data_IF_812375480180
#
_entry.id   IF_812375480180
#
_cell.length_a   1.000
_cell.length_b   1.000
_cell.length_c   1.000
_cell.angle_alpha   90.00
_cell.angle_beta   90.00
_cell.angle_gamma   90.00
#
_symmetry.space_group_name_H-M   'P 1'
#
loop_
_entity.id
_entity.type
_entity.pdbx_description
1 polymer ?
#
# COMPACT_ATOMS: atom_id res chain seq x y z
N UNK A 1 -13.89 -3.02 -20.76
CA UNK A 1 -13.67 -3.94 -19.67
C UNK A 1 -13.13 -2.67 -18.69
N UNK A 2 -14.68 -2.68 -17.77
CA UNK A 2 -14.25 -1.74 -16.86
C UNK A 2 -12.82 -1.79 -15.75
N UNK A 3 -12.72 -0.66 -15.64
CA UNK A 3 -10.94 -0.76 -14.91
C UNK A 3 -11.67 -1.04 -13.43
N UNK A 4 -10.73 -1.51 -13.19
CA UNK A 4 -11.08 -1.96 -11.63
C UNK A 4 -10.62 -0.89 -10.56
N UNK A 5 -11.00 -0.57 -9.67
CA UNK A 5 -11.30 0.50 -8.95
C UNK A 5 -10.15 -0.15 -7.82
N UNK A 6 -10.05 -0.99 -7.02
CA UNK A 6 -8.75 -1.14 -6.54
C UNK A 6 -9.10 -2.30 -5.36
N UNK A 7 -8.53 -3.20 -4.84
CA UNK A 7 -8.61 -4.02 -3.69
C UNK A 7 -8.82 -3.86 -2.27
N UNK A 8 -9.61 -4.56 -1.84
CA UNK A 8 -9.64 -4.77 -0.55
C UNK A 8 -10.26 -6.09 -0.06
N UNK A 9 -9.67 -6.14 1.21
CA UNK A 9 -9.96 -7.35 2.01
C UNK A 9 -11.02 -6.91 3.41
N UNK A 10 -12.15 -7.55 3.25
CA UNK A 10 -12.90 -7.39 4.37
C UNK A 10 -12.78 -8.80 5.44
N UNK A 11 -12.45 -8.13 7.14
CA UNK A 11 -12.30 -9.22 8.05
C UNK A 11 -13.10 -9.27 9.23
N UNK A 12 -13.98 -9.98 9.08
CA UNK A 12 -15.47 -10.48 10.51
C UNK A 12 -15.36 -11.81 10.49
N UNK A 13 -15.83 -12.60 11.86
CA UNK A 13 -16.08 -13.51 11.90
C UNK A 13 -17.74 -13.88 12.05
N UNK A 14 -18.36 -12.69 11.87
CA UNK A 14 -19.48 -12.78 11.08
C UNK A 14 -20.05 -13.54 9.47
N UNK A 15 -19.67 -14.04 9.26
CA UNK A 15 -19.93 -14.98 7.90
C UNK A 15 -21.18 -13.53 7.11
N UNK A 16 -22.15 -13.58 7.65
CA UNK A 16 -22.86 -13.02 6.70
C UNK A 16 -22.79 -11.49 6.25
N UNK A 17 -22.37 -10.96 7.59
CA UNK A 17 -21.94 -9.67 7.24
C UNK A 17 -20.69 -9.42 6.26
N UNK A 18 -19.63 -10.65 6.65
CA UNK A 18 -18.75 -10.37 5.45
C UNK A 18 -19.06 -10.62 4.11
N UNK A 19 -20.24 -11.74 3.88
CA UNK A 19 -21.03 -11.86 2.30
C UNK A 19 -21.34 -10.73 1.94
N UNK A 20 -22.09 -9.91 3.05
CA UNK A 20 -22.74 -8.77 2.43
C UNK A 20 -22.31 -7.39 1.94
N UNK A 21 -20.96 -7.27 2.95
CA UNK A 21 -20.26 -6.39 2.49
C UNK A 21 -19.79 -6.22 1.43
N UNK A 22 -18.53 -7.56 0.93
CA UNK A 22 -18.21 -8.03 0.08
C UNK A 22 -18.80 -7.98 -1.19
N UNK A 23 -19.72 -8.17 -1.54
CA UNK A 23 -20.98 -8.22 -2.70
C UNK A 23 -21.22 -6.72 -2.41
N UNK A 24 -21.59 -5.89 -2.35
CA UNK A 24 -21.71 -4.58 -2.13
C UNK A 24 -20.49 -3.68 -3.09
N UNK A 25 -19.32 -4.32 -2.37
CA UNK A 25 -18.08 -3.13 -2.79
C UNK A 25 -17.63 -3.62 -3.83
N UNK A 26 -17.56 -5.37 -4.70
CA UNK A 26 -17.93 -5.98 -5.69
C UNK A 26 -18.58 -5.54 -7.05
N UNK A 27 -20.66 -5.41 -6.46
CA UNK A 27 -20.97 -4.46 -7.42
C UNK A 27 -20.26 -2.74 -7.35
N UNK A 28 -20.04 -2.28 -6.50
CA UNK A 28 -18.73 -1.16 -6.69
C UNK A 28 -17.62 -1.16 -7.18
N UNK A 29 -17.56 -2.05 -7.89
CA UNK A 29 -16.43 -2.19 -8.84
C UNK A 29 -14.86 -2.53 -8.17
N UNK A 30 -15.19 -3.05 -6.49
CA UNK A 30 -13.97 -3.54 -6.13
C UNK A 30 -13.59 -4.90 -6.62
N UNK A 31 -12.19 -4.97 -6.27
CA UNK A 31 -11.67 -6.47 -6.27
C UNK A 31 -11.70 -6.74 -4.62
N UNK A 32 -12.64 -7.86 -4.32
CA UNK A 32 -12.61 -8.25 -2.59
C UNK A 32 -12.54 -9.55 -2.24
N UNK A 33 -11.48 -9.13 -1.35
CA UNK A 33 -10.75 -10.53 -0.76
C UNK A 33 -11.68 -10.46 0.98
N UNK A 34 -11.91 -11.63 1.39
CA UNK A 34 -12.52 -12.11 2.28
C UNK A 34 -11.73 -13.18 3.40
N UNK A 35 -11.71 -12.83 5.14
CA UNK A 35 -11.25 -13.32 5.80
C UNK A 35 -12.00 -13.52 6.94
N UNK A 36 -11.91 -14.38 7.74
CA UNK A 36 -12.78 -14.83 9.09
C UNK A 36 -12.31 -14.72 10.42
N UNK A 37 -10.84 -14.26 10.33
CA UNK A 37 -10.38 -13.89 11.64
C UNK A 37 -9.06 -13.19 11.52
N UNK A 38 -8.33 -12.66 12.49
CA UNK A 38 -7.23 -11.54 11.89
C UNK A 38 -5.89 -12.49 11.86
N UNK A 39 -5.41 -13.69 12.21
CA UNK A 39 -4.64 -14.65 11.58
C UNK A 39 -4.64 -14.95 9.92
N UNK A 40 -5.68 -15.19 9.54
CA UNK A 40 -6.32 -15.46 7.68
C UNK A 40 -5.92 -13.97 7.52
N UNK A 41 -6.53 -12.88 7.84
CA UNK A 41 -6.33 -11.45 7.54
C UNK A 41 -4.62 -11.32 6.88
N UNK A 42 -3.65 -11.33 8.29
CA UNK A 42 -2.24 -10.94 8.13
C UNK A 42 -1.76 -12.27 6.90
N UNK A 43 -1.79 -13.66 6.98
CA UNK A 43 -1.35 -14.44 6.61
C UNK A 43 -1.76 -13.66 4.35
N UNK A 44 -3.07 -13.66 4.64
CA UNK A 44 -3.44 -12.90 2.94
C UNK A 44 -2.76 -11.23 2.56
N UNK A 45 -2.52 -10.68 3.79
CA UNK A 45 -1.84 -9.71 3.67
C UNK A 45 -0.08 -9.63 3.14
N UNK A 46 0.34 -11.29 3.44
CA UNK A 46 1.58 -11.49 3.17
C UNK A 46 2.12 -11.57 1.47
N UNK A 47 0.85 -12.06 0.89
CA UNK A 47 0.63 -12.08 -0.39
C UNK A 47 0.06 -11.53 -1.30
N UNK A 48 -0.78 -10.19 -0.97
CA UNK A 48 -1.26 -9.42 -1.39
C UNK A 48 -1.54 -8.12 -0.77
N UNK A 49 -1.49 -6.96 -1.11
CA UNK A 49 -1.07 -5.64 -0.83
C UNK A 49 -2.82 -5.13 -0.91
N UNK A 50 -3.12 -5.12 -0.53
CA UNK A 50 -5.05 -4.55 -0.34
C UNK A 50 -4.88 -2.55 -0.10
N UNK A 51 -5.68 -2.01 -0.62
CA UNK A 51 -5.91 -0.47 -0.65
C UNK A 51 -6.54 -0.28 0.19
N UNK A 52 -7.74 -1.05 0.94
CA UNK A 52 -8.36 -1.06 2.34
C UNK A 52 -8.19 -2.33 3.02
N UNK A 53 -8.14 -2.64 4.10
CA UNK A 53 -9.00 -3.64 4.85
C UNK A 53 -9.89 -2.74 5.78
N UNK A 54 -10.89 -3.66 5.62
CA UNK A 54 -12.81 -3.19 6.52
C UNK A 54 -11.79 -4.23 7.85
N UNK A 55 -11.94 -4.58 8.85
CA UNK A 55 -11.57 -5.39 9.75
C UNK A 55 -12.43 -4.79 11.13
N UNK A 56 -12.90 -5.97 11.52
CA UNK A 56 -13.66 -6.06 12.92
C UNK A 56 -12.36 -6.07 13.83
N UNK A 57 -12.97 -5.49 15.15
CA UNK A 57 -12.12 -5.69 16.10
C UNK A 57 -12.41 -7.22 17.33
N UNK A 58 -13.17 -7.31 17.14
CA UNK A 58 -13.81 -8.11 17.69
C UNK A 58 -13.85 -9.97 17.68
N UNK A 59 -12.79 -10.60 17.19
CA UNK A 59 -13.00 -11.82 16.48
C UNK A 59 -11.99 -12.98 17.45
N UNK A 60 -12.39 -13.76 17.08
CA UNK A 60 -11.37 -15.05 17.77
C UNK A 60 -10.25 -15.40 16.81
N UNK A 61 -9.41 -16.13 17.70
CA UNK A 61 -8.00 -16.76 17.91
C UNK A 61 -7.07 -15.11 18.06
N UNK A 62 -7.32 -13.72 17.00
CA UNK A 62 -6.16 -12.86 16.80
C UNK A 62 -7.19 -11.93 16.42
N UNK A 63 -6.96 -10.53 17.84
CA UNK A 63 -7.87 -9.48 17.73
C UNK A 63 -7.77 -8.13 16.24
N UNK A 64 -8.86 -7.52 15.80
CA UNK A 64 -8.37 -6.57 14.66
C UNK A 64 -7.53 -5.65 15.22
N UNK A 65 -7.31 -5.64 16.25
CA UNK A 65 -5.51 -4.25 16.64
C UNK A 65 -4.81 -5.13 16.37
N UNK A 66 -4.48 -6.59 16.76
CA UNK A 66 -3.18 -7.51 17.32
C UNK A 66 -2.89 -7.45 15.25
N UNK A 67 -4.14 -7.40 14.47
CA UNK A 67 -4.09 -7.94 13.52
C UNK A 67 -3.97 -6.80 12.43
N UNK A 68 -3.89 -5.59 12.79
CA UNK A 68 -3.26 -4.37 12.29
C UNK A 68 -1.95 -4.30 12.77
N UNK A 69 -1.70 -4.33 13.40
CA UNK A 69 -0.20 -4.46 13.91
C UNK A 69 0.91 -5.27 13.42
N UNK A 70 0.21 -6.38 12.86
CA UNK A 70 1.22 -7.30 12.07
C UNK A 70 1.11 -7.06 10.85
N UNK A 71 -0.02 -6.57 10.17
CA UNK A 71 -0.33 -6.58 8.34
C UNK A 71 0.92 -5.29 8.20
N UNK A 72 0.99 -4.34 9.66
CA UNK A 72 1.63 -2.46 8.95
C UNK A 72 3.16 -2.77 9.59
N UNK A 73 3.38 -3.93 10.04
CA UNK A 73 4.72 -4.64 9.54
C UNK A 73 5.39 -5.14 8.31
N UNK A 74 4.20 -5.62 8.21
CA UNK A 74 4.46 -6.31 6.72
C UNK A 74 4.65 -5.54 5.54
N UNK A 75 3.41 -4.65 5.70
CA UNK A 75 2.88 -3.21 4.93
C UNK A 75 2.66 -2.72 5.21
N UNK A 76 3.72 -1.06 5.65
CA UNK A 76 3.36 -0.39 6.33
C UNK A 76 2.70 0.87 5.73
N UNK A 77 2.41 0.90 4.49
CA UNK A 77 1.07 1.77 3.66
C UNK A 77 0.07 0.97 3.94
N UNK A 78 -0.09 -0.09 5.03
CA UNK A 78 -1.91 -0.66 4.75
C UNK A 78 -3.05 0.03 4.94
N UNK A 79 -4.08 0.53 4.75
CA UNK A 79 -4.77 1.65 5.25
C UNK A 79 -6.01 0.54 6.03
N UNK A 80 -6.33 0.32 6.79
CA UNK A 80 -7.01 -0.31 7.61
C UNK A 80 -8.27 0.36 8.57
N UNK A 81 -9.44 0.12 8.18
CA UNK A 81 -10.47 0.97 8.38
C UNK A 81 -11.27 -0.21 9.41
N UNK A 82 -11.14 -0.21 11.13
CA UNK A 82 -11.49 -1.04 12.45
C UNK A 82 -13.31 -0.86 12.51
N UNK A 83 -13.81 -1.74 12.70
CA UNK A 83 -15.08 -1.96 12.55
C UNK A 83 -15.53 -2.38 14.46
N UNK A 84 -16.17 -1.70 14.89
CA UNK A 84 -16.82 -1.48 16.23
C UNK A 84 -17.78 -1.37 16.86
N UNK A 85 -18.32 -2.50 17.62
CA UNK A 85 -19.73 -2.08 18.67
C UNK A 85 -19.21 -0.55 19.97
N UNK A 86 -18.44 -0.44 19.86
CA UNK A 86 -17.87 0.52 21.11
C UNK A 86 -16.88 1.25 20.55
N UNK A 87 -17.13 2.58 19.81
CA UNK A 87 -16.04 3.54 19.58
C UNK A 87 -15.39 3.83 20.55
N UNK A 88 -15.85 4.21 21.57
CA UNK A 88 -14.96 4.97 23.16
C UNK A 88 -14.30 4.36 23.72
N UNK A 89 -13.73 2.78 23.03
CA UNK A 89 -13.05 1.77 23.61
C UNK A 89 -11.60 2.39 23.30
N UNK A 90 -11.05 1.83 24.51
CA UNK A 90 -9.45 2.61 24.79
C UNK A 90 -8.26 1.76 23.48
N UNK A 91 -8.96 0.64 23.31
CA UNK A 91 -8.23 -0.15 22.07
C UNK A 91 -7.92 0.62 20.64
N UNK A 92 -9.65 1.08 20.48
CA UNK A 92 -9.65 1.78 19.32
C UNK A 92 -9.09 3.40 19.52
N UNK A 93 -9.04 3.99 20.61
CA UNK A 93 -8.41 5.35 20.70
C UNK A 93 -6.81 5.16 20.24
N UNK A 94 -6.09 3.70 21.16
CA UNK A 94 -4.75 3.55 20.69
C UNK A 94 -4.50 3.37 19.63
N UNK A 95 -5.62 2.47 18.93
CA UNK A 95 -4.94 1.87 17.06
C UNK A 95 -5.09 2.77 16.40
N UNK A 96 -5.93 4.45 16.59
CA UNK A 96 -6.12 5.79 15.78
C UNK A 96 -4.51 6.10 16.09
N UNK A 97 -3.80 6.03 17.24
CA UNK A 97 -3.12 6.56 17.60
C UNK A 97 -2.21 5.75 17.02
N UNK A 98 -1.62 4.36 16.79
CA UNK A 98 -1.30 4.00 15.99
C UNK A 98 -1.19 4.34 14.63
N UNK A 99 -2.12 4.74 14.05
CA UNK A 99 -2.19 4.71 12.50
C UNK A 99 -3.48 3.87 11.97
N UNK A 100 -4.26 3.69 12.52
CA UNK A 100 -5.41 2.81 11.66
C UNK A 100 -5.96 4.28 11.10
N UNK A 101 -6.50 4.02 10.18
CA UNK A 101 -7.00 5.21 8.88
C UNK A 101 -8.33 5.76 9.75
N UNK A 102 -9.50 4.98 10.38
CA UNK A 102 -10.17 4.95 10.88
C UNK A 102 -10.89 4.25 11.41
N UNK A 103 -11.95 4.41 12.36
CA UNK A 103 -13.26 3.38 12.81
C UNK A 103 -14.37 3.63 12.60
N UNK A 104 -15.13 2.59 12.52
CA UNK A 104 -16.55 2.56 12.32
C UNK A 104 -17.58 1.97 13.17
N UNK A 105 -17.92 2.48 13.94
CA UNK A 105 -19.17 2.23 14.74
C UNK A 105 -20.20 1.15 14.11
N UNK A 106 -20.61 0.41 14.45
CA UNK A 106 -21.46 -0.79 14.00
C UNK A 106 -22.89 -0.52 14.62
N UNK A 107 -23.89 0.04 14.24
CA UNK A 107 -24.62 -0.72 12.55
C UNK A 107 -23.82 0.11 11.41
N UNK A 108 -23.05 -0.56 10.57
CA UNK A 108 -22.28 -0.39 9.73
C UNK A 108 -23.21 0.58 8.67
N UNK A 109 -22.84 1.58 8.59
CA UNK A 109 -23.23 2.66 6.73
C UNK A 109 -22.52 2.17 6.02
N UNK A 110 -22.96 1.83 5.58
CA UNK A 110 -22.79 0.90 4.08
C UNK A 110 -22.38 1.55 2.87
N UNK A 111 -23.38 3.14 2.59
CA UNK A 111 -23.21 4.21 1.95
C UNK A 111 -21.75 5.00 2.38
N UNK A 112 -22.00 5.16 3.93
CA UNK A 112 -20.22 5.68 4.59
C UNK A 112 -19.13 5.12 4.00
N UNK A 113 -19.01 3.69 4.07
CA UNK A 113 -17.99 2.81 3.77
C UNK A 113 -17.95 2.82 1.95
N UNK A 114 -18.90 2.86 1.36
CA UNK A 114 -18.34 2.85 -0.54
C UNK A 114 -17.80 4.26 -0.38
N UNK A 115 -18.15 5.43 0.52
CA UNK A 115 -17.54 6.96 -0.15
C UNK A 115 -16.22 6.88 0.44
N UNK A 116 -15.81 6.36 1.96
CA UNK A 116 -14.69 6.76 2.47
C UNK A 116 -13.52 5.58 1.69
N UNK A 117 -14.38 4.07 0.92
CA UNK A 117 -12.95 3.66 0.47
C UNK A 117 -12.75 4.00 -1.14
N UNK A 118 -13.86 4.95 -1.49
CA UNK A 118 -13.49 5.37 -2.91
C UNK A 118 -12.25 6.63 -2.82
N UNK A 119 -12.70 7.81 -1.71
CA UNK A 119 -11.70 8.66 -0.98
C UNK A 119 -10.06 8.02 -0.97
N UNK A 120 -10.22 7.05 -0.46
CA UNK A 120 -9.18 5.75 -0.23
C UNK A 120 -7.79 6.13 -1.72
N UNK A 121 -9.14 5.15 -2.45
CA UNK A 121 -8.89 4.44 -3.57
C UNK A 121 -9.32 5.66 -4.61
N UNK A 122 -9.20 6.38 -4.77
CA UNK A 122 -9.05 7.40 -5.95
C UNK A 122 -7.85 7.78 -6.38
N UNK A 123 -6.41 7.86 -5.69
CA UNK A 123 -5.57 8.62 -5.76
C UNK A 123 -4.73 6.06 -6.45
N UNK A 124 -3.97 6.19 -7.74
CA UNK A 124 -2.85 5.02 -7.67
C UNK A 124 -1.64 5.93 -6.59
N UNK A 125 -1.46 3.96 -6.18
CA UNK A 125 -0.26 4.33 -4.89
C UNK A 125 1.14 4.24 -5.70
N UNK A 126 1.64 4.64 -4.70
CA UNK A 126 3.37 4.87 -4.92
C UNK A 126 3.84 3.67 -5.08
N UNK A 127 4.63 3.27 -5.74
CA UNK A 127 5.32 1.27 -5.19
C UNK A 127 7.00 1.87 -4.50
N UNK A 128 6.98 1.80 -3.22
CA UNK A 128 8.37 1.80 -2.76
C UNK A 128 9.09 0.67 -2.80
N UNK A 129 10.10 0.31 -3.23
CA UNK A 129 11.04 -0.92 -3.29
C UNK A 129 12.64 -0.39 -3.12
N UNK A 130 12.77 -0.94 -1.97
CA UNK A 130 14.10 -1.29 -1.48
C UNK A 130 13.94 -2.55 -0.13
N UNK A 131 15.36 -2.90 -0.28
CA UNK A 131 15.32 -4.22 0.67
C UNK A 131 15.72 -4.00 2.34
N UNK A 132 15.64 -2.39 2.27
CA UNK A 132 15.94 -1.99 4.01
C UNK A 132 14.37 -1.71 3.99
N UNK A 133 14.12 -2.55 5.52
CA UNK A 133 12.59 -2.51 5.73
C UNK A 133 12.58 -1.30 6.87
N UNK A 134 13.85 -0.53 7.26
CA UNK A 134 13.47 0.54 8.10
C UNK A 134 13.36 1.51 7.64
N UNK A 135 14.03 1.77 6.45
CA UNK A 135 13.63 3.03 5.68
C UNK A 135 12.68 2.99 4.53
N UNK A 136 12.16 1.68 3.99
CA UNK A 136 10.57 1.88 3.80
C UNK A 136 9.32 2.32 4.60
N UNK A 137 9.56 1.26 5.90
CA UNK A 137 8.46 2.23 7.02
C UNK A 137 8.70 3.56 7.23
N UNK A 138 10.06 4.38 7.41
CA UNK A 138 10.03 5.59 7.27
C UNK A 138 9.32 6.25 6.10
N UNK A 139 9.98 5.84 4.90
CA UNK A 139 9.84 6.73 3.87
C UNK A 139 8.01 6.74 3.35
N UNK A 140 7.31 5.26 3.81
CA UNK A 140 6.02 4.74 3.07
C UNK A 140 5.21 5.91 4.53
N UNK A 141 5.65 5.75 5.73
CA UNK A 141 4.94 6.80 6.86
C UNK A 141 5.16 7.94 6.40
N UNK A 142 5.78 8.56 5.96
CA UNK A 142 6.10 10.30 5.94
C UNK A 142 4.96 10.65 4.46
N UNK A 143 5.48 9.34 3.30
CA UNK A 143 4.24 9.86 2.22
C UNK A 143 2.68 9.55 2.50
N UNK A 144 2.88 8.75 3.45
CA UNK A 144 1.06 8.66 3.99
C UNK A 144 0.64 9.89 4.87
N UNK A 145 1.57 10.35 5.65
CA UNK A 145 1.01 11.56 6.44
C UNK A 145 0.68 12.52 5.11
N UNK A 146 1.11 13.21 4.35
CA UNK A 146 0.85 13.83 2.96
C UNK A 146 -0.06 13.47 2.35
N UNK A 147 -0.75 12.23 2.52
CA UNK A 147 -2.08 11.77 2.09
C UNK A 147 -1.97 10.34 0.81
N UNK A 148 -0.53 10.32 0.56
CA UNK A 148 -0.24 9.19 -0.85
C UNK A 148 -0.49 7.72 -0.21
N UNK A 149 -0.86 6.97 -0.99
CA UNK A 149 -1.03 5.41 -0.51
C UNK A 149 0.19 4.98 -1.36
N UNK A 150 0.93 3.93 -0.12
CA UNK A 150 1.81 3.25 -0.37
C UNK A 150 2.26 2.06 -0.42
N UNK A 151 3.05 1.03 -1.31
CA UNK A 151 2.63 -0.05 -1.61
C UNK A 151 4.16 -0.20 -1.02
N UNK A 152 4.90 -1.16 -0.46
CA UNK A 152 6.48 -1.66 -0.34
C UNK A 152 6.30 -2.73 -0.86
N UNK A 153 7.94 -3.04 -1.31
CA UNK A 153 8.22 -4.34 -1.75
C UNK A 153 9.49 -4.21 -1.11
N UNK A 154 10.11 -5.41 -1.08
CA UNK A 154 11.45 -5.41 -0.86
C UNK A 154 12.58 -6.53 -1.79
N UNK A 155 11.95 -6.43 -2.66
CA UNK A 155 12.55 -7.09 -3.97
C UNK A 155 12.10 -6.54 -5.25
N UNK A 156 13.12 -7.09 -6.22
CA UNK A 156 12.62 -6.56 -7.50
C UNK A 156 11.59 -7.48 -8.13
N UNK A 157 11.44 -8.68 -7.39
CA UNK A 157 10.06 -9.58 -7.55
C UNK A 157 8.77 -9.05 -7.25
N UNK A 158 9.19 -9.05 -5.99
CA UNK A 158 7.91 -8.47 -5.12
C UNK A 158 7.42 -8.03 -5.63
N UNK A 159 8.07 -6.54 -6.67
CA UNK A 159 7.69 -4.98 -6.92
C UNK A 159 6.90 -5.32 -8.40
N UNK A 160 7.26 -6.35 -8.75
CA UNK A 160 6.92 -7.04 -10.49
C UNK A 160 5.70 -7.41 -10.06
N UNK A 161 5.59 -8.34 -8.95
CA UNK A 161 3.82 -8.92 -8.90
C UNK A 161 3.17 -8.05 -8.45
N UNK A 162 3.79 -6.99 -7.92
CA UNK A 162 2.27 -5.93 -7.16
C UNK A 162 2.45 -5.43 -8.30
N UNK A 163 3.09 -4.93 -9.34
CA UNK A 163 3.13 -4.08 -10.29
C UNK A 163 1.66 -4.72 -11.27
N UNK A 164 1.51 -6.32 -11.66
CA UNK A 164 0.66 -6.77 -12.23
C UNK A 164 -1.12 -6.92 -11.65
N UNK A 165 -0.91 -6.47 -10.20
CA UNK A 165 -2.30 -6.89 -9.23
C UNK A 165 -2.93 -5.24 -9.77
N UNK A 166 -1.73 -4.17 -9.38
CA UNK A 166 -2.76 -3.14 -9.06
C UNK A 166 -1.56 -2.10 -10.18
N UNK A 167 -2.21 -0.95 -10.44
CA UNK A 167 -1.74 -0.11 -11.15
C UNK A 167 -1.00 1.37 -10.41
N UNK A 168 0.35 1.18 -10.53
CA UNK A 168 0.99 2.45 -9.70
C UNK A 168 1.38 3.75 -11.07
N UNK A 169 1.09 4.64 -9.98
CA UNK A 169 1.39 5.50 -10.92
C UNK A 169 3.01 6.27 -11.01
N UNK A 170 3.49 6.16 -9.93
CA UNK A 170 4.64 6.12 -9.53
C UNK A 170 5.91 5.01 -8.67
N UNK A 171 6.93 4.67 -9.22
CA UNK A 171 7.71 4.10 -7.97
C UNK A 171 8.86 4.67 -8.15
N UNK A 172 9.23 4.38 -6.93
CA UNK A 172 10.44 5.00 -6.16
C UNK A 172 11.04 3.70 -5.98
N UNK A 173 12.81 3.15 -6.66
CA UNK A 173 13.34 2.29 -6.81
C UNK A 173 14.77 2.14 -6.09
N UNK A 174 15.24 1.40 -5.32
CA UNK A 174 16.43 1.55 -4.91
C UNK A 174 17.21 0.62 -5.94
N UNK A 175 18.76 1.53 -6.64
CA UNK A 175 19.77 0.44 -7.57
C UNK A 175 19.59 -0.55 -7.04
N UNK A 176 20.33 -0.69 -5.88
CA UNK A 176 20.83 -1.78 -5.62
C UNK A 176 20.29 -2.98 -4.76
N UNK A 177 19.39 -3.63 -5.27
CA UNK A 177 18.19 -4.68 -4.51
C UNK A 177 18.72 -6.35 -5.12
N UNK A 178 18.76 -7.10 -3.61
CA UNK A 178 19.54 -8.56 -3.88
C UNK A 178 18.35 -8.91 -4.66
N UNK A 179 19.09 -9.64 -5.58
CA UNK A 179 18.61 -11.24 -6.81
C UNK A 179 18.53 -9.99 -7.92
N UNK A 180 17.56 -9.33 -8.02
CA UNK A 180 17.28 -8.56 -9.33
C UNK A 180 17.04 -7.15 -9.28
N UNK A 181 18.55 -6.18 -9.89
CA UNK A 181 18.67 -5.54 -9.31
C UNK A 181 17.60 -4.19 -10.23
N UNK A 182 17.96 -2.98 -9.39
CA UNK A 182 16.48 -1.60 -9.41
C UNK A 182 16.45 -1.23 -10.84
N UNK A 183 17.67 -1.33 -11.83
CA UNK A 183 17.58 -1.37 -13.17
C UNK A 183 16.68 -2.30 -13.86
N UNK A 184 17.54 -3.26 -13.92
CA UNK A 184 16.59 -4.34 -13.68
C UNK A 184 14.93 -4.59 -13.64
N UNK A 185 14.52 -4.39 -12.63
CA UNK A 185 13.45 -4.27 -11.84
C UNK A 185 12.16 -3.25 -12.74
N UNK A 186 13.19 -1.80 -12.89
CA UNK A 186 12.40 -0.73 -13.46
C UNK A 186 11.85 -0.96 -14.85
N UNK A 187 12.99 -1.66 -16.05
CA UNK A 187 13.18 -2.51 -17.44
C UNK A 187 11.58 -2.94 -17.33
N UNK A 188 11.70 -3.91 -16.69
CA UNK A 188 10.30 -5.05 -16.50
C UNK A 188 9.19 -3.93 -16.16
N UNK A 189 9.05 -3.39 -15.23
CA UNK A 189 7.77 -2.64 -14.62
C UNK A 189 7.26 -1.42 -15.55
N UNK A 190 8.37 -0.97 -16.48
CA UNK A 190 7.82 -0.44 -17.73
C UNK A 190 7.15 -1.03 -18.90
N UNK A 191 7.64 -2.67 -19.16
CA UNK A 191 6.97 -3.44 -19.77
C UNK A 191 5.35 -3.76 -19.20
N UNK A 192 5.38 -3.70 -17.63
CA UNK A 192 3.96 -4.22 -17.47
C UNK A 192 3.18 -2.69 -17.80
N UNK A 193 3.83 -1.73 -17.20
CA UNK A 193 3.30 -0.72 -16.95
C UNK A 193 4.28 0.53 -17.75
N UNK A 194 3.80 1.01 -19.28
CA UNK A 194 4.70 1.82 -19.77
C UNK A 194 4.57 3.42 -19.03
N UNK A 195 3.52 3.63 -18.54
CA UNK A 195 3.22 5.09 -18.31
C UNK A 195 3.63 5.34 -16.53
N UNK A 196 4.45 4.22 -16.27
CA UNK A 196 4.98 4.41 -14.38
C UNK A 196 5.85 5.26 -14.72
N UNK A 197 5.90 6.41 -13.95
CA UNK A 197 7.00 7.50 -13.45
C UNK A 197 8.15 6.85 -12.52
N UNK A 198 9.14 6.83 -12.80
CA UNK A 198 10.09 5.66 -11.75
C UNK A 198 10.83 6.88 -11.58
N UNK A 199 11.27 6.91 -10.40
CA UNK A 199 12.12 7.72 -9.34
C UNK A 199 13.30 6.55 -8.99
N UNK A 200 14.49 6.45 -10.01
CA UNK A 200 15.99 5.55 -8.94
C UNK A 200 16.49 6.48 -7.44
N UNK A 201 16.24 5.70 -6.62
CA UNK A 201 17.38 5.75 -5.41
C UNK A 201 18.58 5.12 -4.93
N UNK A 202 19.71 5.53 -4.67
CA UNK A 202 20.78 5.20 -4.60
C UNK A 202 22.09 6.04 -3.58
N UNK A 203 22.67 4.87 -2.72
CA UNK A 203 23.22 5.41 -1.73
C UNK A 203 25.08 5.36 -2.60
N UNK A 204 25.00 5.10 -3.50
CA UNK A 204 26.45 5.66 -3.92
C UNK A 204 27.11 6.15 -5.38
N UNK A 205 27.29 7.16 -5.59
CA UNK A 205 27.33 8.75 -6.31
C UNK A 205 28.38 7.78 -7.34
N UNK A 206 29.19 7.34 -6.88
CA UNK A 206 30.37 7.31 -8.10
C UNK A 206 30.28 5.46 -8.54
N UNK A 207 29.79 4.75 -7.52
CA UNK A 207 29.84 3.28 -8.61
C UNK A 207 28.57 3.00 -9.27
N UNK A 208 27.30 3.76 -9.39
CA UNK A 208 26.78 3.76 -10.23
C UNK A 208 26.06 4.55 -11.15
N UNK A 209 27.29 5.26 -11.47
CA UNK A 209 26.81 7.08 -12.13
C UNK A 209 26.40 5.89 -14.01
N UNK A 210 26.53 5.16 -14.52
CA UNK A 210 26.31 4.05 -15.20
C UNK A 210 25.22 3.33 -15.24
N UNK A 211 24.60 3.31 -14.21
CA UNK A 211 23.78 2.58 -14.15
C UNK A 211 22.23 3.86 -13.91
N UNK A 212 23.10 4.72 -13.52
CA UNK A 212 21.99 6.22 -12.92
C UNK A 212 21.87 6.33 -15.01
N UNK A 213 22.91 6.76 -15.36
CA UNK A 213 22.82 7.43 -16.85
C UNK A 213 21.72 6.08 -17.79
N UNK A 214 22.37 5.04 -17.72
CA UNK A 214 21.28 4.18 -18.15
C UNK A 214 19.85 3.58 -17.96
N UNK A 215 19.45 4.64 -16.89
CA UNK A 215 18.18 4.43 -15.74
C UNK A 215 17.29 5.40 -16.80
N UNK A 216 18.24 6.95 -17.11
CA UNK A 216 17.98 8.01 -17.21
C UNK A 216 17.73 8.36 -19.05
N UNK A 217 18.61 7.34 -19.73
CA UNK A 217 18.44 6.90 -20.93
C UNK A 217 17.10 6.22 -21.31
N UNK A 218 17.36 5.19 -20.36
CA UNK A 218 15.70 4.81 -21.16
C UNK A 218 14.43 5.10 -19.90
N UNK A 219 14.45 6.48 -20.12
CA UNK A 219 13.52 7.36 -19.40
C UNK A 219 12.59 7.53 -17.81
N UNK A 220 13.89 7.01 -17.29
CA UNK A 220 13.42 7.28 -15.72
C UNK A 220 13.24 8.90 -15.37
N UNK A 221 12.62 9.46 -14.57
CA UNK A 221 11.52 10.63 -14.17
C UNK A 221 12.71 11.18 -13.61
N UNK A 222 13.28 10.49 -12.50
CA UNK A 222 14.64 10.80 -11.65
C UNK A 222 15.47 10.23 -11.25
N UNK A 223 16.64 10.75 -10.58
CA UNK A 223 17.46 10.14 -9.47
C UNK A 223 17.72 10.81 -8.01
N UNK A 224 17.65 9.92 -7.10
CA UNK A 224 17.77 10.61 -5.47
C UNK A 224 18.99 9.92 -5.08
N UNK A 225 20.08 10.36 -4.03
CA UNK A 225 20.51 10.43 -3.42
C UNK A 225 20.90 10.15 -2.12
N UNK A 226 20.73 8.73 -1.59
CA UNK A 226 20.58 8.75 0.33
C UNK A 226 21.81 9.80 0.82
N UNK A 227 21.26 9.82 1.53
CA UNK A 227 20.62 9.76 2.63
C UNK A 227 19.20 10.95 1.53
N UNK A 228 18.15 10.79 2.09
CA UNK A 228 16.75 11.51 0.71
C UNK A 228 16.52 12.72 1.99
N UNK A 229 15.95 13.65 1.67
CA UNK A 229 15.22 14.51 2.42
C UNK A 229 14.11 14.24 2.01
N UNK A 230 13.10 13.14 2.92
CA UNK A 230 11.53 12.92 2.94
C UNK A 230 11.13 14.36 2.16
N UNK A 231 10.77 15.79 2.63
CA UNK A 231 10.31 16.79 1.80
C UNK A 231 10.48 16.98 0.29
N UNK A 232 11.96 16.27 0.64
CA UNK A 232 11.99 16.38 -1.80
C UNK A 232 11.83 15.32 -2.25
N UNK A 233 11.03 14.20 -1.46
CA UNK A 233 10.32 13.03 -2.35
C UNK A 233 9.24 13.03 -2.27
N UNK A 234 8.37 13.80 -1.17
CA UNK A 234 7.09 14.01 -1.31
C UNK A 234 6.57 15.46 -2.39
N UNK A 235 7.60 16.59 -2.22
CA UNK A 235 7.46 17.34 -3.61
C UNK A 235 7.56 16.69 -4.63
N UNK A 236 8.55 15.69 -5.40
CA UNK A 236 8.55 15.13 -6.25
C UNK A 236 7.84 14.26 -7.11
N UNK A 237 6.79 13.16 -6.41
CA UNK A 237 5.82 12.50 -5.62
C UNK A 237 5.14 13.09 -6.43
N UNK A 238 4.56 14.52 -5.67
CA UNK A 238 3.13 15.42 -5.55
C UNK A 238 3.23 16.04 -6.94
N UNK A 239 4.46 16.23 -7.34
CA UNK A 239 4.25 17.08 -8.55
C UNK A 239 4.14 16.04 -9.73
N UNK A 240 4.72 14.87 -9.71
CA UNK A 240 4.71 13.56 -10.92
C UNK A 240 3.33 13.56 -10.95
N UNK A 241 2.54 13.23 -9.71
CA UNK A 241 1.36 12.56 -9.38
C UNK A 241 -0.31 14.18 -9.92
N UNK A 242 0.53 15.07 -9.97
CA UNK A 242 -0.78 15.74 -10.87
C UNK A 242 -0.81 15.90 -12.28
N UNK A 243 0.19 15.15 -12.89
CA UNK A 243 0.45 15.51 -14.37
C UNK A 243 -0.55 14.19 -15.19
#
# INVERSE_FOLDING_TARGET
>A
MTKEKGSILVVDDNVDLLKTLSLILRRSGYQVDMAEDGLSAVDKSKSHCFDVILMDIVMPRMNGVEAFREIRRINPGARVILMTAYYEDQLVKQALHEGVHSALCKPIDIGWVVETIRGITSSPPILLVDDDADFCRTMARTLELEGHRVCVAHSGEEALELARRMVCQVALIDVKLPLMGGLETYIKLKEINPGIMTIMMTAYRDEVQDIVDQALLASATACLYKPLDPTEVVGLVSHIGAQ
#
